data_IF_422877148881
#
_entry.id   IF_422877148881
#
_cell.length_a   1.000
_cell.length_b   1.000
_cell.length_c   1.000
_cell.angle_alpha   90.00
_cell.angle_beta   90.00
_cell.angle_gamma   90.00
#
_symmetry.space_group_name_H-M   'P 1'
#
loop_
_entity.id
_entity.type
_entity.pdbx_description
1 polymer ?
#
# COMPACT_ATOMS: atom_id res chain seq x y z
N UNK A 1 -8.47 2.11 -7.60
CA UNK A 1 -9.61 1.54 -7.62
C UNK A 1 -10.57 2.17 -6.86
N UNK A 2 -12.07 1.99 -7.13
CA UNK A 2 -13.33 1.82 -6.20
C UNK A 2 -13.83 0.68 -5.72
N UNK A 3 -14.47 0.55 -5.35
CA UNK A 3 -15.47 -0.75 -4.61
C UNK A 3 -16.15 -0.81 -6.39
N UNK A 4 -16.25 -1.72 -6.65
CA UNK A 4 -17.40 -3.09 -7.75
C UNK A 4 -18.36 -2.11 -7.42
N UNK A 5 -19.26 -1.81 -6.48
CA UNK A 5 -20.87 -1.28 -6.32
C UNK A 5 -20.35 0.18 -6.37
N UNK A 6 -19.19 0.74 -6.63
CA UNK A 6 -19.42 2.21 -7.27
C UNK A 6 -20.37 2.83 -8.37
N UNK A 7 -20.56 3.47 -8.68
CA UNK A 7 -21.88 4.23 -9.49
C UNK A 7 -20.58 4.03 -11.36
N UNK A 8 -19.32 4.37 -11.01
CA UNK A 8 -18.82 4.46 -12.06
C UNK A 8 -18.41 2.74 -12.61
N UNK A 9 -18.05 2.22 -11.97
CA UNK A 9 -18.15 0.40 -11.96
C UNK A 9 -19.45 0.27 -13.12
N UNK A 10 -20.07 0.26 -12.09
CA UNK A 10 -21.61 -0.48 -12.63
C UNK A 10 -21.97 0.35 -13.91
N UNK A 11 -21.64 1.76 -14.34
CA UNK A 11 -21.65 1.80 -15.71
C UNK A 11 -21.01 1.61 -16.40
N UNK A 12 -19.42 1.39 -16.24
CA UNK A 12 -18.45 1.00 -16.93
C UNK A 12 -18.72 -0.04 -17.31
N UNK A 13 -19.28 -1.00 -16.72
CA UNK A 13 -19.23 -2.42 -16.67
C UNK A 13 -20.46 -3.21 -18.02
N UNK A 14 -21.39 -1.99 -18.12
CA UNK A 14 -22.85 -2.62 -19.10
C UNK A 14 -22.61 -2.34 -20.48
N UNK A 15 -21.16 -1.73 -20.50
CA UNK A 15 -21.22 -1.46 -22.43
C UNK A 15 -19.47 -0.94 -22.74
N UNK A 16 -19.09 -1.77 -23.39
CA UNK A 16 -17.87 -0.60 -24.31
C UNK A 16 -17.97 0.71 -24.81
N UNK A 17 -19.36 1.37 -25.17
CA UNK A 17 -19.96 2.37 -25.95
C UNK A 17 -20.71 3.64 -24.62
N UNK A 18 -20.86 2.92 -23.03
CA UNK A 18 -21.19 3.94 -22.10
C UNK A 18 -19.93 5.13 -22.58
N UNK A 19 -20.48 6.21 -21.39
CA UNK A 19 -19.62 7.52 -21.60
C UNK A 19 -18.38 7.58 -20.20
N UNK A 20 -18.31 6.20 -19.58
CA UNK A 20 -17.32 5.53 -18.99
C UNK A 20 -16.68 4.39 -19.09
N UNK A 21 -17.09 3.53 -20.49
CA UNK A 21 -16.58 2.62 -20.80
C UNK A 21 -14.86 2.74 -20.09
N UNK A 22 -14.06 3.26 -20.79
CA UNK A 22 -12.60 3.71 -20.37
C UNK A 22 -12.32 3.70 -19.03
N UNK A 23 -13.25 4.39 -17.97
CA UNK A 23 -12.75 4.61 -16.53
C UNK A 23 -12.14 3.53 -15.81
N UNK A 24 -12.37 2.42 -16.26
CA UNK A 24 -11.71 1.48 -15.52
C UNK A 24 -10.71 0.64 -16.02
N UNK A 25 -9.59 -0.07 -16.01
CA UNK A 25 -8.53 -0.83 -16.62
C UNK A 25 -9.15 -2.43 -17.57
N UNK A 26 -9.64 -2.25 -18.72
CA UNK A 26 -10.48 -3.35 -19.26
C UNK A 26 -9.66 -3.41 -20.54
N UNK A 27 -9.16 -5.22 -20.95
CA UNK A 27 -8.52 -5.98 -21.84
C UNK A 27 -9.08 -6.69 -22.73
N UNK A 28 -9.28 -7.04 -24.13
CA UNK A 28 -9.94 -8.48 -24.40
C UNK A 28 -8.97 -9.80 -23.72
N UNK A 29 -9.72 -10.77 -24.17
CA UNK A 29 -9.15 -11.67 -23.69
C UNK A 29 -8.02 -12.11 -24.90
N UNK A 30 -6.90 -13.04 -24.36
CA UNK A 30 -6.30 -13.57 -25.02
C UNK A 30 -6.62 -14.67 -26.07
N UNK A 31 -6.32 -14.96 -27.37
CA UNK A 31 -6.50 -15.83 -28.53
C UNK A 31 -7.54 -17.10 -27.88
N UNK A 32 -6.95 -17.77 -27.29
CA UNK A 32 -7.10 -18.85 -26.06
C UNK A 32 -8.62 -19.22 -25.12
N UNK A 33 -8.75 -17.48 -24.83
CA UNK A 33 -9.78 -16.66 -24.11
C UNK A 33 -9.02 -16.76 -22.56
N UNK A 34 -7.80 -16.47 -21.69
CA UNK A 34 -7.61 -16.32 -20.90
C UNK A 34 -7.22 -15.05 -20.84
N UNK A 35 -6.81 -14.19 -19.65
CA UNK A 35 -6.23 -13.28 -19.55
C UNK A 35 -5.34 -12.89 -19.93
N UNK A 36 -5.54 -11.51 -20.79
CA UNK A 36 -4.57 -11.14 -21.60
C UNK A 36 -2.91 -11.03 -20.69
N UNK A 37 -2.57 -11.09 -19.91
CA UNK A 37 -0.85 -11.31 -19.25
C UNK A 37 -0.69 -12.22 -18.03
N UNK A 38 0.17 -12.25 -17.40
CA UNK A 38 0.30 -12.72 -16.34
C UNK A 38 0.34 -12.23 -15.19
N UNK A 39 -0.26 -10.75 -14.58
CA UNK A 39 -0.33 -10.00 -13.96
C UNK A 39 -1.14 -10.45 -12.31
N UNK A 40 -0.26 -10.72 -11.21
CA UNK A 40 -1.12 -11.27 -10.09
C UNK A 40 -1.87 -10.10 -9.00
N UNK A 41 -2.99 -10.60 -8.07
CA UNK A 41 -3.00 -9.83 -7.50
C UNK A 41 -2.33 -9.62 -5.98
N UNK A 42 -1.97 -8.91 -5.06
CA UNK A 42 -1.35 -8.83 -3.92
C UNK A 42 -1.88 -9.84 -3.18
N UNK A 43 -3.54 -9.55 -3.19
CA UNK A 43 -4.43 -10.51 -2.39
C UNK A 43 -4.20 -12.46 -2.99
N UNK A 44 -3.42 -12.43 -3.84
CA UNK A 44 -3.57 -13.61 -4.67
C UNK A 44 -4.00 -14.10 -5.29
N UNK A 45 -3.95 -15.08 -7.14
CA UNK A 45 -4.88 -15.17 -8.05
C UNK A 45 -4.27 -14.01 -8.87
N UNK A 46 -4.83 -14.24 -10.00
CA UNK A 46 -4.75 -13.23 -11.59
C UNK A 46 -5.71 -11.71 -10.74
N UNK A 47 -4.66 -10.85 -11.30
CA UNK A 47 -5.00 -9.30 -10.98
C UNK A 47 -6.11 -9.08 -12.12
N UNK A 48 -6.46 -10.32 -12.93
CA UNK A 48 -7.70 -10.40 -13.96
C UNK A 48 -9.26 -10.90 -13.75
N UNK A 49 -10.27 -9.89 -13.78
CA UNK A 49 -11.60 -10.68 -13.79
C UNK A 49 -12.39 -10.97 -14.70
N UNK A 50 -12.80 -11.68 -15.41
CA UNK A 50 -14.14 -11.64 -16.00
C UNK A 50 -15.27 -11.14 -16.32
N UNK A 51 -15.98 -9.93 -16.78
CA UNK A 51 -16.70 -9.80 -17.06
C UNK A 51 -18.07 -9.86 -18.72
N UNK A 52 -18.49 -10.64 -17.99
CA UNK A 52 -19.38 -11.69 -18.74
C UNK A 52 -20.58 -10.27 -19.91
N UNK A 53 -20.84 -9.36 -19.47
CA UNK A 53 -21.38 -8.30 -20.01
C UNK A 53 -20.87 -7.52 -20.70
N UNK A 54 -19.83 -7.32 -20.68
CA UNK A 54 -18.75 -6.64 -21.64
C UNK A 54 -17.74 -7.51 -22.45
N UNK A 55 -17.36 -8.31 -22.27
CA UNK A 55 -17.07 -9.66 -22.75
C UNK A 55 -15.74 -9.66 -22.44
N UNK A 56 -15.13 -8.79 -21.54
CA UNK A 56 -13.64 -8.86 -21.44
C UNK A 56 -13.23 -8.83 -19.94
N UNK A 57 -11.58 -8.69 -19.71
CA UNK A 57 -11.36 -8.72 -18.51
C UNK A 57 -11.17 -7.14 -17.85
N UNK A 58 -11.73 -6.73 -16.47
CA UNK A 58 -10.83 -6.14 -16.14
C UNK A 58 -9.60 -6.40 -14.77
N UNK A 59 -8.85 -5.25 -14.44
CA UNK A 59 -8.00 -5.22 -13.89
C UNK A 59 -7.91 -4.71 -12.31
N UNK A 60 -7.56 -5.66 -11.59
CA UNK A 60 -7.48 -5.32 -10.14
C UNK A 60 -6.66 -6.04 -9.26
N UNK A 61 -5.50 -4.91 -8.95
CA UNK A 61 -4.82 -4.74 -8.53
C UNK A 61 -4.49 -5.85 -7.09
N UNK A 62 -5.95 -5.47 -5.96
CA UNK A 62 -5.78 -5.71 -4.98
C UNK A 62 -7.23 -7.22 -4.63
N UNK A 63 -8.16 -7.02 -4.52
CA UNK A 63 -9.74 -7.83 -4.22
C UNK A 63 -10.60 -7.32 -6.13
N UNK A 64 -11.17 -8.82 -6.23
CA UNK A 64 -11.73 -9.03 -7.79
C UNK A 64 -13.09 -7.48 -7.33
N UNK A 65 -13.15 -7.11 -5.72
CA UNK A 65 -13.98 -6.25 -5.55
C UNK A 65 -13.66 -4.80 -5.42
N UNK A 66 -12.52 -4.39 -6.21
CA UNK A 66 -11.51 -3.63 -5.96
C UNK A 66 -11.04 -3.07 -7.10
N UNK A 67 -12.25 -2.92 -8.53
CA UNK A 67 -11.75 -2.84 -9.67
C UNK A 67 -10.69 -1.22 -9.83
N UNK A 68 -9.58 -1.43 -10.55
CA UNK A 68 -8.90 -0.43 -10.81
C UNK A 68 -9.01 0.52 -12.06
N UNK A 69 -9.36 1.54 -11.51
CA UNK A 69 -9.05 3.01 -12.48
C UNK A 69 -8.43 3.14 -13.47
N UNK A 70 -8.66 3.69 -14.72
CA UNK A 70 -7.77 3.98 -16.01
C UNK A 70 -6.96 5.47 -15.32
N UNK A 71 -5.69 5.50 -15.05
CA UNK A 71 -5.44 6.90 -14.72
C UNK A 71 -4.87 7.37 -16.19
N UNK A 72 -4.44 6.62 -17.19
CA UNK A 72 -4.33 6.89 -18.61
C UNK A 72 -5.41 7.49 -19.50
N UNK A 73 -6.62 7.26 -18.93
CA UNK A 73 -7.87 8.39 -19.19
C UNK A 73 -7.79 9.85 -18.20
N UNK A 74 -7.12 11.16 -19.40
CA UNK A 74 -7.55 11.87 -18.62
C UNK A 74 -8.63 12.77 -17.65
N UNK A 75 -9.86 11.81 -18.39
CA UNK A 75 -11.03 12.43 -17.32
C UNK A 75 -10.81 12.03 -15.74
N UNK A 76 -10.27 10.59 -15.67
CA UNK A 76 -10.18 10.10 -14.33
C UNK A 76 -9.00 10.23 -13.80
N UNK A 77 -7.97 10.66 -14.19
CA UNK A 77 -6.73 11.91 -13.36
C UNK A 77 -7.79 12.49 -13.04
N UNK A 78 -8.33 13.76 -14.05
CA UNK A 78 -8.85 15.06 -13.81
C UNK A 78 -9.81 14.67 -12.47
N UNK A 79 -10.93 14.04 -12.74
CA UNK A 79 -11.72 13.74 -11.95
C UNK A 79 -11.48 13.21 -10.20
N UNK A 80 -10.13 12.55 -10.37
CA UNK A 80 -9.15 11.97 -8.71
C UNK A 80 -8.66 13.12 -8.12
N UNK A 81 -8.86 14.32 -9.15
CA UNK A 81 -7.87 15.34 -8.32
C UNK A 81 -8.96 16.28 -7.77
N UNK A 82 -10.09 16.31 -8.61
CA UNK A 82 -11.43 17.01 -8.07
C UNK A 82 -11.92 17.04 -6.66
N UNK A 83 -12.19 15.36 -6.56
CA UNK A 83 -12.18 14.60 -5.10
C UNK A 83 -11.35 15.03 -4.32
N UNK A 84 -10.19 14.75 -4.75
CA UNK A 84 -9.11 16.08 -3.92
C UNK A 84 -9.06 17.49 -3.31
N UNK A 85 -9.29 17.96 -4.69
CA UNK A 85 -9.91 19.55 -4.07
C UNK A 85 -11.07 19.25 -3.39
N UNK A 86 -12.15 18.43 -3.41
CA UNK A 86 -13.47 18.57 -2.78
C UNK A 86 -13.24 18.54 -1.53
N UNK A 87 -12.47 17.22 -0.72
CA UNK A 87 -11.81 17.36 0.55
C UNK A 87 -11.06 18.54 0.93
N UNK A 88 -9.83 18.96 0.27
CA UNK A 88 -9.40 20.64 1.12
C UNK A 88 -9.97 21.26 1.17
N UNK A 89 -11.06 21.83 0.26
CA UNK A 89 -12.25 22.75 0.50
C UNK A 89 -12.79 22.74 1.83
N UNK A 90 -13.12 21.16 1.99
CA UNK A 90 -13.71 21.01 3.47
C UNK A 90 -12.61 21.09 4.76
N UNK A 91 -11.71 21.48 4.52
CA UNK A 91 -10.72 21.90 5.62
C UNK A 91 -9.44 20.56 6.11
N UNK A 92 -9.57 19.39 5.07
CA UNK A 92 -8.55 18.70 5.38
C UNK A 92 -6.96 18.94 5.12
N UNK A 93 -6.13 18.47 6.16
CA UNK A 93 -4.56 19.54 5.92
C UNK A 93 -3.80 18.41 5.42
N UNK A 94 -4.21 17.34 4.54
CA UNK A 94 -3.99 17.09 3.47
C UNK A 94 -4.23 15.11 3.10
N UNK A 95 -3.48 14.55 2.77
CA UNK A 95 -3.54 12.93 2.13
C UNK A 95 -2.52 12.24 2.87
N UNK A 96 -2.84 11.20 3.46
CA UNK A 96 -2.14 9.69 2.82
C UNK A 96 -2.87 9.26 2.00
N UNK A 97 -1.83 8.80 0.94
CA UNK A 97 -2.16 7.93 -0.28
C UNK A 97 -1.53 6.68 -0.50
N UNK A 98 -3.06 6.33 -0.34
CA UNK A 98 -2.65 4.39 0.10
C UNK A 98 -2.19 3.82 -1.45
N UNK A 99 -1.14 3.20 -1.85
CA UNK A 99 -0.82 2.05 -2.61
C UNK A 99 -0.44 2.92 -3.94
N UNK A 100 0.15 4.44 -3.65
CA UNK A 100 0.12 5.52 -4.52
C UNK A 100 0.79 5.37 -6.03
N UNK A 101 1.65 4.34 -5.80
CA UNK A 101 2.73 3.49 -7.24
C UNK A 101 1.87 2.60 -8.09
N UNK A 102 0.44 2.49 -7.46
CA UNK A 102 -0.49 1.42 -8.56
C UNK A 102 -1.07 2.08 -9.36
N UNK A 103 -1.45 3.57 -9.36
CA UNK A 103 -2.38 4.05 -10.43
C UNK A 103 -2.08 4.03 -11.96
N UNK A 104 -1.17 3.44 -12.58
CA UNK A 104 -0.35 3.44 -13.66
C UNK A 104 -0.11 2.43 -14.26
N UNK A 105 -0.16 1.43 -15.61
CA UNK A 105 0.48 0.53 -15.67
C UNK A 105 0.79 0.27 -17.21
N UNK A 106 1.30 -0.67 -17.79
CA UNK A 106 1.45 -0.73 -19.13
C UNK A 106 0.44 -0.52 -20.32
N UNK A 107 0.29 0.38 -20.73
CA UNK A 107 -0.25 0.10 -21.84
C UNK A 107 -0.19 -0.69 -22.99
N UNK A 108 0.69 -1.37 -22.64
CA UNK A 108 0.77 -2.80 -23.70
C UNK A 108 0.63 -4.09 -23.12
N UNK A 109 0.93 -3.85 -21.62
CA UNK A 109 0.11 -5.34 -21.17
C UNK A 109 0.85 -6.10 -21.31
N UNK A 110 2.21 -5.83 -21.35
CA UNK A 110 3.22 -6.88 -21.23
C UNK A 110 3.33 -7.53 -19.81
N UNK A 111 3.70 -8.95 -19.96
CA UNK A 111 3.75 -9.93 -18.99
C UNK A 111 4.93 -8.68 -18.39
N UNK A 112 4.70 -9.49 -17.11
CA UNK A 112 5.72 -9.23 -15.92
C UNK A 112 6.83 -10.40 -15.81
N UNK A 113 8.14 -10.30 -15.52
CA UNK A 113 9.12 -11.44 -16.03
C UNK A 113 8.90 -11.93 -14.70
N UNK A 114 9.52 -13.68 -14.21
CA UNK A 114 9.69 -14.11 -12.88
C UNK A 114 10.82 -13.64 -12.57
N UNK A 115 10.73 -13.79 -11.22
CA UNK A 115 11.49 -13.67 -10.30
C UNK A 115 12.09 -14.70 -10.07
N UNK A 116 13.84 -15.03 -9.44
CA UNK A 116 14.23 -15.77 -8.92
C UNK A 116 14.05 -16.15 -7.67
N UNK A 117 14.03 -17.16 -7.14
CA UNK A 117 13.68 -17.38 -5.85
C UNK A 117 14.32 -16.92 -4.58
N UNK A 118 15.77 -16.81 -4.94
CA UNK A 118 16.86 -15.62 -4.03
C UNK A 118 16.16 -14.64 -3.62
N UNK A 119 15.78 -13.76 -5.10
CA UNK A 119 15.52 -12.67 -4.60
C UNK A 119 14.00 -12.57 -3.91
N UNK A 120 13.03 -13.23 -3.92
CA UNK A 120 12.12 -12.98 -3.35
C UNK A 120 11.82 -12.60 -1.54
N UNK A 121 11.43 -11.77 -1.84
CA UNK A 121 10.99 -10.69 -0.19
C UNK A 121 9.54 -10.58 0.04
N UNK A 122 8.91 -11.40 0.98
CA UNK A 122 7.54 -10.77 1.53
C UNK A 122 7.72 -9.51 2.17
N UNK A 123 7.16 -8.45 1.55
CA UNK A 123 6.85 -7.25 2.48
C UNK A 123 5.15 -7.06 2.80
N UNK A 124 4.91 -7.21 3.46
CA UNK A 124 3.77 -6.89 3.75
C UNK A 124 2.33 -8.50 3.48
N UNK A 125 3.22 -9.43 2.72
CA UNK A 125 2.36 -10.62 2.33
C UNK A 125 3.21 -11.75 2.07
N UNK A 126 3.06 -13.16 2.11
CA UNK A 126 3.74 -14.50 2.35
C UNK A 126 4.74 -14.44 1.12
N UNK A 127 5.71 -14.83 1.63
CA UNK A 127 7.09 -15.19 0.54
C UNK A 127 6.36 -16.29 -0.67
N UNK A 128 5.33 -17.37 0.03
CA UNK A 128 4.50 -17.88 -0.89
C UNK A 128 3.63 -17.48 -1.25
N UNK A 129 3.04 -16.70 -1.46
CA UNK A 129 1.78 -16.02 -2.41
C UNK A 129 3.09 -15.65 -3.78
N UNK A 130 2.10 -16.22 -4.98
CA UNK A 130 3.13 -16.28 -5.94
C UNK A 130 2.99 -14.51 -6.51
N UNK A 131 2.79 -13.69 -6.05
CA UNK A 131 2.98 -12.16 -6.20
C UNK A 131 4.49 -12.13 -6.38
N UNK A 132 4.84 -12.61 -4.96
CA UNK A 132 6.50 -12.50 -4.99
C UNK A 132 7.25 -13.49 -5.63
N UNK A 133 6.62 -13.71 -6.61
CA UNK A 133 7.49 -14.97 -7.53
C UNK A 133 7.47 -13.95 -8.74
N UNK A 134 6.89 -12.71 -9.02
CA UNK A 134 7.03 -11.66 -10.47
C UNK A 134 7.96 -10.67 -9.75
N UNK A 135 9.03 -9.95 -11.21
CA UNK A 135 9.40 -8.76 -11.38
C UNK A 135 8.13 -7.76 -11.52
N UNK A 136 7.88 -7.00 -10.63
CA UNK A 136 6.79 -6.15 -11.02
C UNK A 136 7.04 -4.67 -11.74
N UNK A 137 7.05 -5.31 -13.01
CA UNK A 137 7.42 -4.07 -14.21
C UNK A 137 6.99 -3.09 -15.01
N UNK A 138 5.39 -3.81 -15.20
CA UNK A 138 4.58 -3.23 -15.81
C UNK A 138 2.88 -3.15 -15.32
N UNK A 139 3.19 -3.81 -13.91
CA UNK A 139 1.31 -3.52 -13.37
C UNK A 139 1.56 -2.30 -12.34
N UNK A 140 2.72 -2.02 -12.16
CA UNK A 140 2.87 -0.92 -10.99
C UNK A 140 3.84 0.13 -11.49
N UNK A 141 4.38 1.22 -10.29
CA UNK A 141 5.51 1.67 -10.74
C UNK A 141 5.91 2.55 -12.06
N UNK A 142 4.74 3.20 -12.96
CA UNK A 142 5.16 3.20 -14.08
C UNK A 142 5.31 4.48 -13.82
N UNK A 143 6.05 5.39 -14.70
CA UNK A 143 6.99 7.13 -15.08
C UNK A 143 5.99 7.77 -15.15
N UNK A 144 4.62 7.27 -16.12
CA UNK A 144 3.76 8.36 -16.16
C UNK A 144 3.16 9.28 -14.76
N UNK A 145 3.54 7.71 -12.93
CA UNK A 145 2.71 8.61 -12.60
C UNK A 145 3.50 10.29 -11.88
N UNK A 146 4.78 10.00 -12.45
CA UNK A 146 5.56 11.14 -12.03
C UNK A 146 4.68 12.76 -12.57
N UNK A 147 4.26 12.53 -13.88
CA UNK A 147 3.73 14.00 -13.81
C UNK A 147 2.09 13.75 -13.17
N UNK A 148 1.77 12.35 -12.63
CA UNK A 148 0.24 13.13 -11.98
C UNK A 148 0.22 13.72 -10.78
N UNK A 149 1.46 13.21 -10.16
CA UNK A 149 2.09 13.36 -9.04
C UNK A 149 2.44 15.10 -8.95
N UNK A 150 3.01 15.95 -10.21
CA UNK A 150 3.25 17.31 -10.47
C UNK A 150 1.90 17.80 -10.48
N UNK A 151 1.21 17.12 -11.04
CA UNK A 151 -0.22 17.78 -10.90
C UNK A 151 -1.13 17.71 -9.53
N UNK A 152 -1.30 16.84 -8.90
CA UNK A 152 -1.63 16.84 -7.51
C UNK A 152 -0.99 17.55 -6.69
N UNK A 153 0.34 17.50 -6.81
CA UNK A 153 1.01 18.76 -6.12
C UNK A 153 0.52 20.14 -6.25
N UNK A 154 0.43 20.16 -7.85
CA UNK A 154 -0.46 21.92 -8.07
C UNK A 154 -1.74 22.19 -7.54
N UNK A 155 -2.14 21.05 -7.14
CA UNK A 155 -3.70 21.04 -6.44
C UNK A 155 -3.72 21.37 -5.17
N UNK A 156 -3.05 20.78 -4.42
CA UNK A 156 -2.38 20.64 -2.65
C UNK A 156 -2.07 22.24 -2.65
N UNK A 157 -0.94 22.40 -3.23
CA UNK A 157 -0.16 23.95 -3.05
C UNK A 157 -0.94 25.31 -3.25
N UNK A 158 -2.70 24.89 -3.27
CA UNK A 158 -3.61 26.02 -3.61
C UNK A 158 -4.02 26.31 -2.39
N UNK A 159 -3.67 25.82 -0.75
CA UNK A 159 -3.98 24.88 -0.13
C UNK A 159 -3.13 24.96 1.06
N UNK A 160 -3.11 26.06 1.80
CA UNK A 160 -2.08 26.40 3.28
C UNK A 160 -1.72 25.34 4.03
N UNK A 161 -0.96 25.02 4.26
CA UNK A 161 -0.13 24.12 5.45
C UNK A 161 -0.95 22.54 5.16
N UNK A 162 -1.08 22.34 3.77
CA UNK A 162 -1.18 20.96 3.55
C UNK A 162 -0.32 20.37 2.83
N UNK A 163 -0.75 18.65 3.21
CA UNK A 163 0.64 17.82 3.38
C UNK A 163 0.19 16.99 2.15
N UNK A 164 1.09 16.22 1.39
CA UNK A 164 0.89 14.64 1.07
C UNK A 164 2.05 13.76 1.84
N UNK A 165 1.68 12.46 1.67
CA UNK A 165 2.40 11.63 2.47
C UNK A 165 1.97 10.12 1.49
N UNK A 166 2.89 9.57 0.70
CA UNK A 166 2.74 8.72 -0.29
C UNK A 166 2.94 7.14 0.60
N UNK A 167 2.30 6.57 0.17
CA UNK A 167 2.24 5.00 0.17
C UNK A 167 3.10 3.89 -0.59
N UNK A 168 4.09 3.58 -0.48
CA UNK A 168 4.97 3.09 -2.13
C UNK A 168 5.19 2.04 -1.70
N UNK A 169 5.11 0.81 -2.40
CA UNK A 169 5.65 -0.95 -2.30
C UNK A 169 5.77 -0.75 -3.67
N UNK A 170 7.57 -0.87 -4.18
CA UNK A 170 7.78 -1.34 -5.94
C UNK A 170 9.00 -2.05 -5.40
N UNK A 171 9.74 -2.51 -6.43
CA UNK A 171 10.63 -3.75 -6.14
C UNK A 171 12.04 -2.52 -6.06
N UNK A 172 12.05 -1.46 -6.17
CA UNK A 172 13.10 -0.30 -5.96
C UNK A 172 12.64 1.23 -4.98
N UNK A 173 12.06 -0.08 -3.52
CA UNK A 173 11.73 1.24 -2.80
C UNK A 173 12.40 2.49 -2.66
N UNK A 174 13.70 2.65 -2.16
CA UNK A 174 14.71 3.93 -1.71
C UNK A 174 14.73 4.50 -3.28
N UNK A 175 14.88 4.05 -4.56
CA UNK A 175 15.00 5.05 -5.34
C UNK A 175 13.25 5.03 -6.00
N UNK A 176 12.13 4.61 -5.56
CA UNK A 176 11.08 5.24 -6.30
C UNK A 176 10.87 6.76 -4.50
N UNK A 177 10.76 6.11 -3.51
CA UNK A 177 10.44 7.31 -2.81
C UNK A 177 11.49 8.57 -3.00
N UNK A 178 12.32 8.23 -3.52
CA UNK A 178 13.15 9.53 -3.88
C UNK A 178 12.70 10.03 -5.06
N UNK A 179 12.10 9.53 -6.18
CA UNK A 179 11.74 10.28 -6.98
C UNK A 179 10.39 11.06 -6.99
N UNK A 180 9.32 10.22 -6.58
CA UNK A 180 8.12 10.39 -5.78
C UNK A 180 8.28 11.70 -4.79
N UNK A 181 9.45 12.06 -4.27
CA UNK A 181 9.38 12.83 -3.12
C UNK A 181 10.32 14.69 -3.94
N UNK A 182 10.95 14.13 -5.27
CA UNK A 182 12.21 14.90 -6.18
C UNK A 182 11.04 16.12 -5.96
N UNK A 183 12.49 17.11 -5.44
CA UNK A 183 11.96 18.34 -5.64
C UNK A 183 10.50 19.13 -4.84
N UNK A 184 9.97 20.37 -5.34
CA UNK A 184 9.08 21.13 -4.28
C UNK A 184 7.81 20.89 -5.41
N UNK A 185 7.67 19.52 -6.59
CA UNK A 185 6.38 19.41 -7.57
C UNK A 185 5.69 18.13 -7.16
N UNK A 186 6.23 17.40 -6.50
CA UNK A 186 6.30 15.95 -5.55
C UNK A 186 5.29 15.67 -4.44
N UNK A 187 5.42 14.14 -4.02
CA UNK A 187 4.84 14.61 -2.77
C UNK A 187 5.69 15.01 -1.51
N UNK A 188 5.00 15.47 -1.03
CA UNK A 188 6.09 16.22 0.41
C UNK A 188 6.78 15.16 1.74
N UNK A 189 6.28 13.95 1.46
CA UNK A 189 6.79 12.83 2.07
C UNK A 189 6.27 11.21 1.43
N UNK A 190 7.05 10.21 2.12
CA UNK A 190 6.42 9.08 1.70
C UNK A 190 6.78 8.35 2.72
N UNK A 191 6.58 6.86 3.32
CA UNK A 191 6.75 6.06 4.12
C UNK A 191 8.04 5.52 3.84
N UNK A 192 8.70 5.57 4.60
CA UNK A 192 10.45 4.56 4.23
C UNK A 192 9.32 2.91 5.05
N UNK A 193 9.22 2.42 4.62
CA UNK A 193 8.72 0.69 4.81
C UNK A 193 10.23 -0.51 4.95
N UNK A 194 11.60 0.17 4.71
CA UNK A 194 12.70 -0.37 4.94
C UNK A 194 12.94 -1.06 6.64
N UNK A 195 12.62 -0.60 6.98
CA UNK A 195 12.20 -1.25 8.49
C UNK A 195 11.02 -2.12 9.28
N UNK A 196 10.03 -2.36 8.21
CA UNK A 196 8.74 -2.99 8.40
C UNK A 196 9.96 -4.67 7.89
N UNK A 197 11.04 -5.08 8.79
CA UNK A 197 11.51 -6.43 8.57
C UNK A 197 11.22 -7.18 10.03
N UNK A 198 10.77 -8.82 9.66
CA UNK A 198 10.51 -9.69 10.75
C UNK A 198 11.86 -9.57 11.75
N UNK A 199 12.76 -8.76 11.41
CA UNK A 199 13.94 -9.41 12.69
C UNK A 199 14.89 -7.73 12.40
N UNK A 200 15.13 -7.53 13.68
CA UNK A 200 16.06 -6.58 14.34
C UNK A 200 17.37 -6.89 13.70
N UNK A 201 18.19 -5.89 13.24
CA UNK A 201 19.36 -5.90 12.93
C UNK A 201 19.86 -4.34 12.76
N UNK A 202 21.37 -4.13 13.55
CA UNK A 202 21.51 -2.62 13.51
C UNK A 202 22.22 -2.64 12.15
N UNK A 203 22.96 -3.76 11.53
CA UNK A 203 23.38 -3.91 10.14
C UNK A 203 22.37 -3.56 9.09
N UNK A 204 21.34 -3.83 9.04
CA UNK A 204 20.53 -3.51 8.30
C UNK A 204 19.59 -2.06 8.27
N UNK A 205 19.88 -1.71 9.53
CA UNK A 205 19.28 0.23 10.03
C UNK A 205 20.29 1.24 9.59
N UNK A 206 21.51 0.24 9.25
CA UNK A 206 22.49 1.39 8.92
C UNK A 206 22.73 1.74 7.65
N UNK A 207 22.75 0.15 6.60
CA UNK A 207 22.64 0.10 5.50
C UNK A 207 21.05 1.25 4.67
N UNK A 208 20.13 0.63 5.37
CA UNK A 208 19.04 1.69 4.96
C UNK A 208 19.06 3.35 4.88
N UNK A 209 19.71 3.62 5.89
CA UNK A 209 19.93 5.29 6.53
C UNK A 209 20.72 5.59 5.27
N UNK A 210 22.36 4.54 5.18
CA UNK A 210 23.20 5.13 4.36
C UNK A 210 22.98 5.08 2.72
N UNK A 211 21.96 3.93 1.99
CA UNK A 211 21.39 3.86 1.13
C UNK A 211 20.16 5.16 0.74
N UNK A 212 19.45 5.34 1.74
CA UNK A 212 18.65 6.88 1.60
C UNK A 212 19.31 8.26 1.31
N UNK A 213 20.45 7.97 2.18
CA UNK A 213 21.35 9.26 2.15
C UNK A 213 22.07 9.79 0.25
N UNK A 214 22.88 8.26 0.09
CA UNK A 214 23.34 8.07 -1.37
C UNK A 214 22.69 7.82 -2.42
N UNK A 215 21.17 7.25 -2.03
CA UNK A 215 20.71 7.04 -3.20
C UNK A 215 19.42 7.88 -3.19
N UNK A 216 18.98 8.55 -2.84
CA UNK A 216 17.85 9.61 -2.68
C UNK A 216 18.30 10.66 -1.78
N UNK A 217 19.11 11.71 -2.44
CA UNK A 217 19.75 12.83 -1.84
C UNK A 217 18.66 13.87 -1.18
N UNK A 218 18.57 14.72 -0.19
CA UNK A 218 16.95 15.61 -0.09
C UNK A 218 15.82 14.78 0.41
N UNK A 219 16.04 13.69 0.63
CA UNK A 219 14.50 13.14 0.43
C UNK A 219 14.84 13.16 2.14
N UNK A 220 13.01 13.35 2.51
CA UNK A 220 12.79 13.66 4.19
C UNK A 220 11.94 12.36 4.54
N UNK A 221 12.24 11.58 4.84
CA UNK A 221 11.66 10.12 5.36
C UNK A 221 10.66 10.18 6.23
N UNK A 222 9.64 9.48 6.35
CA UNK A 222 8.54 9.15 7.37
C UNK A 222 8.63 7.60 7.68
N UNK A 223 9.27 7.80 8.69
CA UNK A 223 9.74 6.65 9.29
C UNK A 223 8.57 5.35 10.18
N UNK A 224 8.62 4.13 9.33
CA UNK A 224 7.69 3.53 10.64
C UNK A 224 8.20 1.88 11.10
N UNK A 225 7.77 1.64 12.24
CA UNK A 225 8.69 0.32 12.54
C UNK A 225 7.63 -0.40 12.56
N UNK A 226 6.00 -0.23 12.43
CA UNK A 226 5.01 -1.01 12.11
C UNK A 226 3.79 -0.28 11.82
N UNK A 227 2.95 -1.25 10.78
CA UNK A 227 1.52 -0.03 10.63
C UNK A 227 0.18 -1.27 10.83
N UNK A 228 -0.91 -0.91 10.41
CA UNK A 228 -1.79 -2.04 9.94
C UNK A 228 -1.99 -3.18 9.38
N UNK A 229 -0.55 -3.55 8.63
CA UNK A 229 -0.50 -4.54 7.26
C UNK A 229 0.83 -5.12 7.71
N UNK A 230 1.61 -5.47 9.17
CA UNK A 230 2.85 -6.21 9.59
C UNK A 230 2.19 -6.54 10.94
N UNK A 231 2.34 -7.66 11.37
CA UNK A 231 2.61 -7.89 12.61
C UNK A 231 3.13 -7.19 13.74
N UNK A 232 2.43 -6.38 14.51
CA UNK A 232 2.70 -5.54 15.77
C UNK A 232 4.63 -6.03 16.44
N UNK A 233 5.12 -4.92 16.30
CA UNK A 233 6.54 -4.54 16.03
C UNK A 233 7.20 -5.03 17.62
N UNK A 234 6.55 -4.98 19.05
CA UNK A 234 6.64 -5.66 20.08
C UNK A 234 6.34 -7.67 20.07
N UNK A 235 5.96 -8.12 18.71
CA UNK A 235 6.03 -9.29 18.39
C UNK A 235 7.50 -9.76 17.61
N UNK A 236 7.27 -8.83 16.97
CA UNK A 236 7.89 -8.99 15.35
C UNK A 236 8.94 -9.00 16.04
N UNK A 237 10.07 -7.92 16.86
CA UNK A 237 11.31 -8.12 16.93
C UNK A 237 11.03 -8.65 18.92
N UNK A 238 10.31 -9.50 19.29
CA UNK A 238 10.46 -10.06 20.57
C UNK A 238 12.03 -10.72 20.80
N UNK A 239 12.13 -10.28 22.21
CA UNK A 239 13.96 -10.25 22.44
C UNK A 239 13.49 -11.44 23.67
N UNK A 240 13.99 -12.70 24.04
CA UNK A 240 13.35 -13.22 25.17
C UNK A 240 14.22 -13.17 26.50
N UNK A 241 13.50 -12.77 27.77
CA UNK A 241 13.86 -12.00 28.75
C UNK A 241 14.07 -10.71 29.05
N UNK A 242 13.48 -9.95 27.98
CA UNK A 242 13.37 -8.50 28.07
C UNK A 242 12.09 -8.18 28.38
N UNK A 243 11.41 -7.30 29.36
CA UNK A 243 10.06 -6.60 29.38
C UNK A 243 9.61 -5.98 28.25
N UNK A 244 8.30 -6.43 28.14
CA UNK A 244 7.24 -5.44 26.46
C UNK A 244 7.64 -4.38 26.96
N UNK A 245 7.69 -3.98 28.29
CA UNK A 245 7.55 -2.39 28.35
C UNK A 245 8.78 -1.64 27.93
N UNK A 246 9.85 -2.39 29.01
CA UNK A 246 11.28 -2.09 28.25
C UNK A 246 11.58 -1.70 26.90
N UNK A 247 11.58 -3.04 25.97
CA UNK A 247 11.45 -3.02 24.70
C UNK A 247 10.38 -1.97 23.70
N UNK A 248 9.52 -1.61 24.61
CA UNK A 248 8.58 -0.52 23.80
C UNK A 248 9.25 0.63 23.96
N UNK A 249 9.61 1.34 24.90
CA UNK A 249 10.69 2.36 25.11
C UNK A 249 11.73 2.61 24.40
N UNK A 250 12.15 1.13 24.50
CA UNK A 250 13.61 1.62 23.14
C UNK A 250 13.04 2.19 22.02
N UNK A 251 12.24 0.61 21.47
CA UNK A 251 11.97 1.24 20.23
C UNK A 251 11.35 1.85 19.77
N UNK A 252 10.69 3.00 20.82
CA UNK A 252 9.94 4.19 20.24
C UNK A 252 10.85 5.32 20.33
N UNK A 253 12.00 5.32 21.47
CA UNK A 253 12.90 5.98 21.27
C UNK A 253 13.60 5.75 19.93
N UNK A 254 14.35 4.25 19.56
CA UNK A 254 15.03 4.26 18.27
C UNK A 254 14.12 4.90 17.30
N UNK A 255 12.86 4.77 16.78
CA UNK A 255 12.35 5.77 15.94
C UNK A 255 12.10 7.23 16.15
N UNK A 256 11.55 7.40 16.95
CA UNK A 256 12.29 8.93 16.95
C UNK A 256 13.28 9.51 17.33
N UNK A 257 14.50 8.93 17.07
CA UNK A 257 15.90 9.06 17.17
C UNK A 257 16.32 9.13 15.32
N UNK A 258 15.64 8.69 14.68
CA UNK A 258 15.86 8.88 13.08
C UNK A 258 15.77 9.82 12.64
N UNK A 259 16.59 10.43 11.59
CA UNK A 259 16.47 11.82 10.98
C UNK A 259 15.01 11.71 10.04
N UNK A 260 14.17 12.45 10.41
CA UNK A 260 12.63 12.37 9.34
C UNK A 260 12.19 12.85 10.24
N UNK A 261 10.43 12.26 9.70
CA UNK A 261 8.84 12.34 10.67
C UNK A 261 9.18 10.28 10.59
N UNK A 262 7.99 10.58 11.79
CA UNK A 262 7.99 9.57 12.35
C UNK A 262 6.42 9.12 12.36
N UNK A 263 5.65 7.79 12.40
CA UNK A 263 4.59 7.67 12.06
C UNK A 263 4.35 6.17 13.18
N UNK A 264 4.10 5.99 13.88
CA UNK A 264 3.71 5.66 15.50
C UNK A 264 2.70 4.93 14.83
N UNK A 265 2.92 3.51 14.65
CA UNK A 265 0.94 2.79 14.94
C UNK A 265 0.50 2.72 15.86
N UNK A 266 -0.94 3.29 16.38
CA UNK A 266 -1.84 2.78 17.80
C UNK A 266 -1.30 1.81 18.13
N UNK A 267 -0.73 1.87 19.48
CA UNK A 267 -0.25 0.71 20.26
C UNK A 267 0.64 0.20 20.67
N UNK A 268 1.90 0.90 19.64
CA UNK A 268 3.49 0.77 19.77
C UNK A 268 3.81 1.57 20.86
N UNK A 269 3.65 2.63 20.99
CA UNK A 269 3.10 3.40 22.54
C UNK A 269 3.12 2.78 23.88
N UNK A 270 2.07 1.86 24.00
CA UNK A 270 1.85 1.09 25.01
C UNK A 270 2.40 -0.53 24.74
N UNK A 271 3.22 -0.59 23.98
CA UNK A 271 4.00 -2.23 23.16
C UNK A 271 2.88 -3.31 23.20
N UNK A 272 1.85 -3.22 22.98
CA UNK A 272 0.76 -3.91 22.55
C UNK A 272 1.68 -4.96 21.70
N UNK A 273 1.23 -6.32 21.58
CA UNK A 273 1.67 -7.55 21.22
C UNK A 273 0.63 -7.91 20.05
N UNK A 274 1.04 -8.81 19.00
CA UNK A 274 0.22 -9.18 18.24
C UNK A 274 -0.78 -10.53 18.90
N UNK A 275 -2.14 -10.19 18.61
CA UNK A 275 -3.31 -10.90 18.72
C UNK A 275 -3.09 -12.33 18.14
N UNK A 276 -3.12 -13.01 18.49
CA UNK A 276 -3.29 -14.52 17.92
C UNK A 276 -4.74 -14.96 18.20
N UNK A 277 -5.34 -14.95 16.63
CA UNK A 277 -7.30 -15.06 16.49
C UNK A 277 -7.32 -16.52 15.34
N UNK A 278 -8.30 -17.61 15.83
CA UNK A 278 -8.28 -18.57 15.41
C UNK A 278 -8.98 -18.28 13.82
N UNK A 279 -9.32 -19.30 12.80
CA UNK A 279 -9.67 -18.69 11.46
C UNK A 279 -11.01 -18.30 11.69
N UNK A 280 -11.67 -18.59 12.47
CA UNK A 280 -13.78 -17.93 12.49
C UNK A 280 -13.70 -16.87 12.66
N UNK A 281 -12.52 -16.62 13.39
CA UNK A 281 -12.63 -14.69 14.07
C UNK A 281 -11.96 -13.73 12.45
N UNK A 282 -11.26 -14.38 12.07
CA UNK A 282 -10.42 -13.79 11.18
C UNK A 282 -11.60 -12.68 10.03
N UNK A 283 -11.44 -11.55 9.65
CA UNK A 283 -11.82 -10.65 8.92
C UNK A 283 -11.47 -10.18 7.55
N UNK A 284 -9.97 -10.20 7.69
CA UNK A 284 -9.10 -10.23 6.53
C UNK A 284 -9.31 -10.99 5.23
N UNK A 285 -9.88 -11.27 4.47
CA UNK A 285 -9.54 -11.47 3.09
C UNK A 285 -8.26 -12.11 3.10
N UNK A 286 -7.29 -11.39 2.87
CA UNK A 286 -5.84 -12.21 2.73
C UNK A 286 -5.84 -12.80 3.86
N UNK A 287 -5.52 -13.17 5.22
CA UNK A 287 -5.30 -14.25 5.99
C UNK A 287 -6.52 -15.16 5.87
N UNK A 288 -7.38 -15.00 5.53
CA UNK A 288 -8.38 -16.40 5.13
C UNK A 288 -8.00 -17.07 4.21
N UNK A 289 -7.45 -16.60 3.08
CA UNK A 289 -7.21 -17.16 1.54
C UNK A 289 -5.77 -18.01 1.94
N UNK A 290 -4.95 -17.51 2.96
CA UNK A 290 -3.70 -18.23 2.94
C UNK A 290 -3.24 -18.82 4.72
N UNK A 291 -4.60 -19.09 5.19
CA UNK A 291 -4.42 -19.65 6.38
C UNK A 291 -4.02 -21.37 6.20
N UNK A 292 -3.24 -22.11 7.07
CA UNK A 292 -2.58 -21.60 8.00
C UNK A 292 -1.04 -20.30 8.29
N UNK A 293 -0.31 -20.90 6.89
CA UNK A 293 0.57 -19.78 6.43
C UNK A 293 0.51 -18.51 6.75
N UNK A 294 -0.22 -17.49 6.54
CA UNK A 294 -0.39 -16.56 6.89
C UNK A 294 -1.83 -15.86 7.31
N UNK A 295 -1.70 -15.79 8.64
CA UNK A 295 -2.69 -15.04 9.75
C UNK A 295 -3.53 -14.23 8.84
N UNK A 296 -2.99 -13.30 8.11
CA UNK A 296 -3.62 -11.90 7.47
C UNK A 296 -3.16 -10.59 8.99
N UNK A 297 -3.87 -9.84 9.15
CA UNK A 297 -3.51 -8.39 9.32
C UNK A 297 -4.84 -8.02 10.70
N UNK A 298 -5.60 -9.62 10.81
CA UNK A 298 -6.44 -8.80 12.07
C UNK A 298 -5.95 -8.74 13.46
N UNK A 299 -4.68 -9.47 13.41
CA UNK A 299 -3.63 -9.87 14.75
C UNK A 299 -3.46 -8.47 14.98
N UNK A 300 -2.73 -7.52 14.41
CA UNK A 300 -2.58 -6.57 14.13
C UNK A 300 -3.33 -5.26 14.25
N UNK A 301 -4.83 -5.10 13.88
CA UNK A 301 -5.77 -4.16 13.97
C UNK A 301 -6.63 -4.07 14.85
N UNK A 302 -6.33 -5.01 16.25
CA UNK A 302 -7.12 -5.06 17.42
C UNK A 302 -7.16 -3.40 17.96
N UNK A 303 -9.01 -3.63 18.68
CA UNK A 303 -9.07 -2.49 19.28
C UNK A 303 -8.04 -1.72 20.45
N UNK A 304 -8.04 0.40 20.46
CA UNK A 304 -6.99 0.33 21.29
C UNK A 304 -7.82 0.10 22.61
N UNK A 305 -6.73 0.02 23.66
CA UNK A 305 -6.90 -0.39 25.10
C UNK A 305 -6.49 1.00 25.53
N UNK A 306 -7.92 1.85 25.97
CA UNK A 306 -7.86 2.99 26.69
C UNK A 306 -7.73 3.39 28.01
N UNK A 307 -8.10 2.40 28.83
CA UNK A 307 -8.74 2.53 30.36
C UNK A 307 -8.48 0.80 30.73
N UNK A 308 -7.28 0.37 31.45
CA UNK A 308 -7.04 -0.50 32.17
C UNK A 308 -8.05 -1.39 32.86
N UNK A 309 -8.65 -0.58 33.34
CA UNK A 309 -9.88 -0.68 34.63
C UNK A 309 -11.33 -0.65 33.73
N UNK A 310 -11.73 -0.51 32.37
CA UNK A 310 -12.51 -0.68 32.28
C UNK A 310 -12.89 -1.70 31.70
N UNK A 311 -14.39 -2.16 31.46
CA UNK A 311 -14.66 -3.18 30.94
C UNK A 311 -13.86 -2.90 28.77
N UNK A 312 -13.55 -4.26 28.20
CA UNK A 312 -13.38 -4.03 27.20
C UNK A 312 -12.24 -3.31 27.07
N UNK A 313 -11.38 -2.75 28.00
CA UNK A 313 -9.67 -2.04 27.74
C UNK A 313 -10.59 -0.39 27.46
N UNK A 314 -11.99 0.16 27.75
CA UNK A 314 -12.51 1.47 27.41
C UNK A 314 -12.39 1.50 26.38
N UNK A 315 -12.52 0.80 25.02
CA UNK A 315 -12.76 0.98 24.01
C UNK A 315 -14.18 0.99 23.41
N UNK A 316 -15.19 0.37 24.21
CA UNK A 316 -16.49 0.53 23.78
C UNK A 316 -17.23 -0.28 25.47
N UNK A 317 -18.82 0.57 25.54
CA UNK A 317 -19.15 0.35 26.44
C UNK A 317 -19.68 -1.43 26.43
#
# INVERSE_FOLDING_TARGET
HTSDQHRWFQESRRSRDNPRADWYVWADPAPDGTPPNNWLSIFGGSAWQWEPRRGQYYLHNFLVSQPDLNYHNPAVAAQMLEECEFWLRRGVDGFRLDAINFCFHDPLLRSNPAKPPELRKGRGFSVDNPYAAQVHLYDNTRPEMLGFLERLRAVIDRYPQTMTLGEISSEDAIATVGEYTAGDKRLHSAYCFELLVDRFSTAHVREVIESLERRSPGYWPTWAIGNHDVARVASRWACPGVPTAARAKLLNAFLLSLKGSTCTYQGEELGLTEAELPLEALKDPYGIAFWPTFKGRDGCRTPMPWNDAAPQGGFSA
#
